data_IF_435724514217
#
_entry.id   IF_435724514217
#
_cell.length_a   1.000
_cell.length_b   1.000
_cell.length_c   1.000
_cell.angle_alpha   90.00
_cell.angle_beta   90.00
_cell.angle_gamma   90.00
#
_symmetry.space_group_name_H-M   'P 1'
#
loop_
_entity.id
_entity.type
_entity.pdbx_description
1 polymer ?
#
# COMPACT_ATOMS: atom_id res chain seq x y z
N UNK A 1 -5.73 -20.63 4.47
CA UNK A 1 -6.88 -19.55 4.46
C UNK A 1 -8.44 -20.58 4.34
N UNK A 2 -8.32 -21.12 3.00
CA UNK A 2 -9.86 -22.22 3.39
C UNK A 2 -9.90 -22.52 4.38
N UNK A 3 -9.80 -22.99 5.63
CA UNK A 3 -9.84 -23.66 6.61
C UNK A 3 -10.85 -22.75 7.66
N UNK A 4 -9.54 -21.37 7.43
CA UNK A 4 -10.32 -20.32 8.47
C UNK A 4 -12.00 -20.54 8.64
N UNK A 5 -12.25 -20.25 6.91
CA UNK A 5 -13.79 -19.59 6.51
C UNK A 5 -14.22 -20.74 6.66
N UNK A 6 -14.39 -22.24 6.73
CA UNK A 6 -14.75 -23.26 6.74
C UNK A 6 -15.57 -23.40 8.18
N UNK A 7 -14.32 -22.88 9.55
CA UNK A 7 -14.98 -22.93 10.31
C UNK A 7 -15.66 -21.84 10.61
N UNK A 8 -15.67 -20.60 10.51
CA UNK A 8 -16.74 -19.38 10.81
C UNK A 8 -18.05 -19.86 10.02
N UNK A 9 -18.17 -21.05 9.01
CA UNK A 9 -19.49 -21.12 8.30
C UNK A 9 -19.93 -22.40 9.12
N UNK A 10 -19.78 -23.01 9.12
CA UNK A 10 -20.35 -24.54 10.23
C UNK A 10 -20.75 -23.59 11.63
N UNK A 11 -20.22 -22.50 12.31
CA UNK A 11 -20.54 -22.24 13.92
C UNK A 11 -22.06 -21.78 13.35
N UNK A 12 -22.53 -21.16 12.38
CA UNK A 12 -23.59 -20.55 12.15
C UNK A 12 -24.80 -22.12 11.91
N UNK A 13 -24.45 -23.25 11.99
CA UNK A 13 -25.38 -24.25 11.55
C UNK A 13 -25.84 -25.03 12.87
N UNK A 14 -25.25 -24.82 14.37
CA UNK A 14 -25.68 -25.53 15.53
C UNK A 14 -26.53 -24.60 16.36
N UNK A 15 -27.40 -24.44 15.68
CA UNK A 15 -28.82 -23.57 17.08
C UNK A 15 -29.26 -25.08 16.65
N UNK A 16 -29.55 -25.64 18.04
CA UNK A 16 -29.83 -26.72 19.05
C UNK A 16 -29.58 -27.34 19.72
N UNK A 17 -28.52 -26.88 20.57
CA UNK A 17 -28.34 -27.82 21.73
C UNK A 17 -26.79 -26.43 22.65
N UNK A 18 -27.91 -25.82 23.63
CA UNK A 18 -27.74 -25.44 24.24
C UNK A 18 -26.24 -26.29 25.17
N UNK A 19 -25.32 -25.97 25.34
CA UNK A 19 -24.17 -26.63 25.98
C UNK A 19 -23.93 -26.05 26.87
N UNK A 20 -24.20 -26.22 28.24
CA UNK A 20 -23.44 -25.21 29.66
C UNK A 20 -22.10 -25.89 29.44
N UNK A 21 -21.27 -24.56 28.52
CA UNK A 21 -19.67 -24.58 28.97
C UNK A 21 -19.87 -23.98 29.87
N UNK A 22 -19.01 -24.86 31.12
CA UNK A 22 -18.23 -24.01 32.33
C UNK A 22 -17.49 -22.79 31.75
N UNK A 23 -17.45 -21.87 33.07
CA UNK A 23 -17.05 -20.69 32.91
C UNK A 23 -15.33 -21.23 32.42
N UNK A 24 -14.59 -22.13 33.08
CA UNK A 24 -13.16 -22.41 33.04
C UNK A 24 -13.07 -22.50 31.76
N UNK A 25 -14.10 -23.59 30.81
CA UNK A 25 -13.76 -23.93 29.41
C UNK A 25 -13.58 -22.83 28.72
N UNK A 26 -14.70 -21.74 28.97
CA UNK A 26 -14.24 -20.25 28.27
C UNK A 26 -13.40 -19.83 28.27
N UNK A 27 -12.44 -19.90 29.49
CA UNK A 27 -11.46 -18.89 29.70
C UNK A 27 -9.87 -19.70 29.30
N UNK A 28 -10.35 -20.99 29.44
CA UNK A 28 -9.01 -22.20 28.73
C UNK A 28 -9.11 -21.56 27.06
N UNK A 29 -10.54 -21.53 26.38
CA UNK A 29 -10.79 -21.34 25.47
C UNK A 29 -10.34 -19.70 24.91
N UNK A 30 -10.32 -18.91 25.41
CA UNK A 30 -10.14 -17.73 25.39
C UNK A 30 -8.52 -17.56 25.39
N UNK A 31 -7.90 -18.46 26.29
CA UNK A 31 -6.42 -18.06 26.85
C UNK A 31 -5.47 -19.30 25.73
N UNK A 32 -6.79 -20.24 25.05
CA UNK A 32 -6.13 -20.77 23.56
C UNK A 32 -6.05 -19.92 22.37
N UNK A 33 -6.71 -19.27 22.52
CA UNK A 33 -7.23 -18.10 21.56
C UNK A 33 -6.00 -17.26 21.55
N UNK A 34 -5.82 -16.37 22.94
CA UNK A 34 -4.67 -15.15 22.71
C UNK A 34 -3.51 -16.10 22.28
N UNK A 35 -3.31 -17.29 22.74
CA UNK A 35 -2.25 -17.94 22.84
C UNK A 35 -1.54 -17.95 21.21
N UNK A 36 -2.92 -18.57 20.40
CA UNK A 36 -2.80 -18.80 18.95
C UNK A 36 -2.70 -17.22 18.02
N UNK A 37 -3.01 -16.34 18.64
CA UNK A 37 -2.88 -14.98 17.95
C UNK A 37 -2.06 -14.42 18.38
N UNK A 38 -0.88 -14.67 19.39
CA UNK A 38 0.40 -14.31 19.91
C UNK A 38 1.19 -15.39 19.10
N UNK A 39 1.32 -16.57 18.90
CA UNK A 39 2.11 -16.99 18.16
C UNK A 39 1.82 -16.85 16.55
N UNK A 40 0.53 -16.45 16.25
CA UNK A 40 0.64 -16.12 14.87
C UNK A 40 0.86 -14.26 14.64
N UNK A 41 0.95 -13.81 15.80
CA UNK A 41 1.55 -12.67 15.70
C UNK A 41 3.03 -12.88 15.46
N UNK A 42 4.01 -13.45 16.05
CA UNK A 42 5.13 -13.44 16.22
C UNK A 42 5.56 -14.74 14.94
N UNK A 43 4.91 -15.10 14.35
CA UNK A 43 4.95 -15.56 12.97
C UNK A 43 4.89 -14.62 11.61
N UNK A 44 4.33 -13.93 11.66
CA UNK A 44 4.64 -12.61 10.58
C UNK A 44 5.50 -11.56 10.75
N UNK A 45 6.64 -12.33 10.76
CA UNK A 45 8.12 -11.62 10.76
C UNK A 45 8.26 -10.59 9.87
N UNK A 46 7.71 -9.40 9.92
CA UNK A 46 7.84 -8.34 8.83
C UNK A 46 9.24 -8.75 7.79
N UNK A 47 8.85 -8.47 6.40
CA UNK A 47 10.13 -8.78 5.96
C UNK A 47 10.44 -7.41 6.38
N UNK A 48 12.30 -7.38 6.35
CA UNK A 48 12.81 -6.41 7.10
C UNK A 48 13.31 -5.32 5.42
N UNK A 49 13.35 -4.11 6.11
CA UNK A 49 13.22 -3.00 4.78
C UNK A 49 14.54 -3.32 3.99
N UNK A 50 15.71 -4.05 4.20
CA UNK A 50 16.89 -3.83 3.45
C UNK A 50 16.60 -5.10 2.76
N UNK A 51 15.58 -6.28 3.20
CA UNK A 51 15.39 -7.25 2.18
C UNK A 51 14.98 -7.07 1.37
N UNK A 52 13.45 -5.96 1.24
CA UNK A 52 13.19 -5.60 0.39
C UNK A 52 13.70 -4.65 -0.73
N UNK A 53 14.77 -3.62 0.15
CA UNK A 53 15.36 -2.87 -0.69
C UNK A 53 16.58 -3.91 -1.66
N UNK A 54 16.91 -5.14 -1.35
CA UNK A 54 17.47 -5.59 -2.36
C UNK A 54 16.84 -6.56 -3.14
N UNK A 55 15.40 -6.77 -3.04
CA UNK A 55 14.89 -7.30 -4.00
C UNK A 55 14.03 -5.56 -4.95
N UNK A 56 14.12 -5.33 -4.46
CA UNK A 56 13.79 -4.01 -5.86
C UNK A 56 15.18 -4.02 -6.64
N UNK A 57 16.42 -3.99 -6.19
CA UNK A 57 17.27 -3.99 -7.18
C UNK A 57 17.67 -5.25 -7.67
N UNK A 58 17.46 -6.14 -7.62
CA UNK A 58 16.89 -7.40 -7.93
C UNK A 58 16.22 -7.10 -9.16
N UNK A 59 15.24 -6.65 -9.04
CA UNK A 59 13.98 -6.51 -10.28
C UNK A 59 13.80 -5.42 -11.16
N UNK A 60 15.18 -4.38 -10.55
CA UNK A 60 15.65 -3.68 -11.94
C UNK A 60 16.60 -4.46 -12.49
N UNK A 61 17.78 -4.75 -11.80
CA UNK A 61 18.71 -5.49 -12.69
C UNK A 61 18.43 -6.17 -13.71
N UNK A 62 17.19 -6.98 -13.20
CA UNK A 62 16.69 -7.96 -14.60
C UNK A 62 16.23 -7.23 -15.80
N UNK A 63 15.46 -5.95 -15.74
CA UNK A 63 15.51 -5.63 -17.01
C UNK A 63 16.48 -4.68 -17.63
N UNK A 64 17.48 -4.11 -16.89
CA UNK A 64 18.11 -2.94 -16.74
C UNK A 64 20.03 -3.47 -15.82
N UNK A 65 20.46 -4.26 -16.52
CA UNK A 65 21.91 -5.06 -15.62
C UNK A 65 22.59 -4.10 -15.42
N UNK A 66 22.58 -3.09 -15.88
CA UNK A 66 23.89 -1.93 -15.80
C UNK A 66 23.21 -0.45 -15.23
N UNK A 67 22.15 -0.83 -15.16
CA UNK A 67 21.66 0.62 -14.11
C UNK A 67 22.27 0.91 -13.35
N UNK A 68 22.68 2.25 -13.37
CA UNK A 68 22.38 3.23 -12.22
C UNK A 68 21.64 3.37 -11.16
N UNK A 69 22.38 2.61 -10.02
CA UNK A 69 21.05 2.87 -8.74
C UNK A 69 21.20 4.36 -7.95
N UNK A 70 22.14 4.92 -7.96
CA UNK A 70 22.93 5.61 -7.04
C UNK A 70 21.49 6.72 -6.26
N UNK A 71 20.44 7.26 -7.86
CA UNK A 71 19.04 7.36 -7.38
C UNK A 71 18.36 6.84 -6.53
N UNK A 72 18.04 5.87 -6.81
CA UNK A 72 17.15 4.67 -6.17
C UNK A 72 17.45 4.98 -4.67
N UNK A 73 19.20 4.65 -4.48
CA UNK A 73 19.76 4.58 -3.17
C UNK A 73 18.83 5.63 -2.25
N UNK A 74 19.46 6.42 -2.90
CA UNK A 74 19.63 7.84 -2.65
C UNK A 74 18.03 7.95 -2.06
N UNK A 75 17.01 7.27 -2.63
CA UNK A 75 15.60 8.03 -2.55
C UNK A 75 14.66 6.85 -1.57
N UNK A 76 15.41 5.72 -1.32
CA UNK A 76 15.45 4.70 -0.41
C UNK A 76 15.89 5.13 0.91
N UNK A 77 16.62 5.95 1.29
CA UNK A 77 17.79 6.69 2.57
C UNK A 77 16.69 8.34 2.43
N UNK A 78 16.13 8.52 1.86
CA UNK A 78 15.60 9.77 2.24
C UNK A 78 14.24 9.29 2.68
N UNK A 79 13.50 8.64 1.78
CA UNK A 79 11.99 8.05 2.19
C UNK A 79 12.54 7.45 3.41
N UNK A 80 13.29 6.45 3.71
CA UNK A 80 13.79 6.16 5.14
C UNK A 80 13.80 6.55 6.22
N UNK A 81 14.18 7.65 5.94
CA UNK A 81 15.02 8.72 7.29
C UNK A 81 13.71 9.81 7.37
N UNK A 82 12.92 10.28 6.46
CA UNK A 82 11.71 10.76 6.51
C UNK A 82 10.71 10.29 7.27
N UNK A 83 10.31 9.13 7.31
CA UNK A 83 9.36 7.72 7.75
C UNK A 83 9.68 7.86 9.10
N UNK A 84 11.00 7.96 9.71
CA UNK A 84 11.39 7.24 10.90
C UNK A 84 10.65 7.25 11.81
N UNK A 85 10.15 6.03 12.59
CA UNK A 85 9.40 6.11 13.75
C UNK A 85 8.28 6.29 13.29
N UNK A 86 8.11 6.30 12.19
CA UNK A 86 6.33 5.89 11.71
C UNK A 86 5.93 4.45 11.47
N UNK A 87 4.46 3.98 11.70
CA UNK A 87 4.56 2.92 11.44
C UNK A 87 3.38 2.28 11.07
N UNK A 88 2.69 1.70 10.19
CA UNK A 88 1.66 1.03 9.87
C UNK A 88 0.66 0.89 10.42
N UNK A 89 -0.64 0.95 9.31
CA UNK A 89 -1.97 -0.21 11.13
C UNK A 89 -1.55 -1.38 11.25
N UNK A 90 -0.45 -2.12 10.51
CA UNK A 90 -0.41 -3.39 10.49
C UNK A 90 0.82 -3.71 11.72
N UNK A 91 1.54 -2.11 12.56
CA UNK A 91 2.41 -2.38 13.24
C UNK A 91 4.05 -2.65 12.38
N UNK A 92 3.69 -2.63 10.89
CA UNK A 92 5.15 -2.75 10.01
C UNK A 92 5.81 -1.06 10.28
N UNK A 93 6.91 -1.05 10.07
CA UNK A 93 7.44 -0.17 9.95
C UNK A 93 7.09 1.16 8.07
N UNK A 94 7.04 1.97 8.22
CA UNK A 94 6.19 2.57 7.15
C UNK A 94 7.14 2.42 5.68
N UNK A 95 7.82 1.98 5.84
CA UNK A 95 9.60 2.16 4.99
C UNK A 95 9.04 1.17 3.93
N UNK A 96 8.24 0.18 4.36
CA UNK A 96 8.08 -1.02 4.15
C UNK A 96 7.22 -0.56 2.67
N UNK A 97 6.05 0.13 2.75
CA UNK A 97 5.23 0.57 1.65
C UNK A 97 5.96 1.18 0.85
N UNK A 98 6.63 2.26 0.63
CA UNK A 98 7.31 2.94 -0.73
C UNK A 98 7.59 1.84 -0.85
N UNK A 99 9.14 0.49 -0.39
CA UNK A 99 9.68 -0.44 -0.72
C UNK A 99 8.74 -0.82 -1.73
N UNK A 100 7.54 -1.43 -1.63
CA UNK A 100 6.92 -2.47 -2.13
C UNK A 100 5.95 -1.78 -2.84
N UNK A 101 5.72 -0.74 -3.35
CA UNK A 101 5.24 0.22 -4.39
C UNK A 101 6.35 0.31 -5.67
N UNK A 102 8.09 0.57 -4.99
CA UNK A 102 8.71 0.52 -5.79
C UNK A 102 9.26 -0.69 -6.72
N UNK A 103 8.96 -2.01 -6.00
CA UNK A 103 8.72 -2.79 -6.36
C UNK A 103 7.98 -3.31 -7.46
N UNK A 104 6.97 -3.10 -7.11
CA UNK A 104 5.34 -3.09 -8.20
C UNK A 104 5.71 -2.23 -9.43
N UNK A 105 5.94 -1.41 -9.51
CA UNK A 105 6.42 -0.70 -10.77
C UNK A 105 7.84 -1.38 -11.18
N UNK A 106 8.86 -1.67 -10.62
CA UNK A 106 10.21 -2.00 -11.11
C UNK A 106 9.94 -3.87 -11.88
N UNK A 107 8.44 -4.65 -11.08
CA UNK A 107 8.30 -5.59 -12.02
C UNK A 107 7.51 -5.12 -12.97
N UNK A 108 6.66 -4.29 -13.50
CA UNK A 108 6.14 -3.48 -14.41
C UNK A 108 7.31 -3.11 -15.73
N UNK A 109 8.86 -3.14 -15.21
CA UNK A 109 9.81 -2.50 -15.73
C UNK A 109 9.88 -1.35 -16.52
N UNK A 110 9.16 -0.02 -15.21
CA UNK A 110 9.24 0.91 -15.58
C UNK A 110 10.45 1.86 -15.23
N UNK A 111 10.78 2.94 -15.68
CA UNK A 111 11.89 3.67 -15.63
C UNK A 111 12.54 4.57 -14.22
N UNK A 112 13.91 4.52 -13.78
CA UNK A 112 14.10 5.13 -13.04
C UNK A 112 13.50 5.91 -11.97
N UNK A 113 13.23 6.80 -13.00
CA UNK A 113 12.53 7.89 -12.50
C UNK A 113 10.98 7.67 -11.37
N UNK A 114 10.34 7.05 -12.35
CA UNK A 114 9.14 6.48 -11.86
C UNK A 114 9.38 5.28 -10.55
N UNK A 115 9.83 4.86 -10.88
CA UNK A 115 11.06 3.70 -9.10
C UNK A 115 10.96 4.98 -8.20
N UNK A 116 11.87 5.80 -8.71
CA UNK A 116 12.62 7.10 -7.35
C UNK A 116 10.87 7.35 -6.92
N UNK A 117 10.48 8.40 -7.74
CA UNK A 117 9.00 8.81 -7.30
C UNK A 117 8.09 7.95 -6.50
N UNK A 118 8.26 6.65 -6.94
CA UNK A 118 7.33 5.30 -6.06
C UNK A 118 7.63 5.62 -4.71
N UNK A 119 9.53 5.45 -4.58
CA UNK A 119 9.66 5.70 -3.33
C UNK A 119 9.48 6.91 -2.32
N UNK A 120 9.57 8.00 -3.14
CA UNK A 120 9.01 9.33 -2.16
C UNK A 120 7.36 10.10 -2.50
N UNK A 121 6.79 8.69 -2.63
CA UNK A 121 5.00 9.04 -3.42
C UNK A 121 4.61 9.60 -1.88
N UNK A 122 5.01 9.40 -0.51
CA UNK A 122 3.87 9.74 0.43
C UNK A 122 5.14 11.01 1.13
N UNK A 123 6.73 10.90 0.67
CA UNK A 123 7.41 11.96 1.97
C UNK A 123 7.02 13.45 1.64
N UNK A 124 6.33 13.79 0.74
CA UNK A 124 5.66 15.50 0.84
C UNK A 124 3.85 15.38 1.55
N UNK A 125 3.50 14.32 1.81
CA UNK A 125 2.55 14.57 1.83
C UNK A 125 2.50 13.56 3.57
N UNK A 126 3.25 12.96 3.99
CA UNK A 126 3.58 12.58 5.44
C UNK A 126 4.31 13.37 6.19
N UNK A 127 5.33 14.01 5.54
CA UNK A 127 6.66 14.23 6.42
C UNK A 127 6.66 16.25 6.15
N UNK A 128 8.07 16.95 6.47
CA UNK A 128 8.39 17.84 6.68
C UNK A 128 9.11 18.27 5.35
N UNK A 129 9.36 17.35 4.21
CA UNK A 129 10.00 17.44 2.84
C UNK A 129 9.55 18.13 1.97
N UNK A 130 9.41 19.16 1.28
CA UNK A 130 8.76 19.72 0.59
C UNK A 130 9.31 19.83 -1.56
N UNK A 131 8.51 19.51 -2.33
CA UNK A 131 8.39 19.59 -3.46
C UNK A 131 9.62 20.59 -3.94
N UNK A 132 9.80 21.58 -3.54
CA UNK A 132 11.08 22.13 -4.19
C UNK A 132 12.71 21.06 -3.54
N UNK A 133 12.44 21.08 -2.38
CA UNK A 133 13.39 19.84 -1.69
C UNK A 133 13.87 19.18 -2.66
N UNK A 134 12.44 18.70 -3.00
CA UNK A 134 12.78 16.99 -3.84
C UNK A 134 13.71 17.60 -5.19
N UNK A 135 12.69 18.54 -5.94
CA UNK A 135 13.72 19.26 -7.09
C UNK A 135 14.58 19.29 -6.98
N UNK A 136 15.74 19.78 -6.42
CA UNK A 136 16.62 19.95 -5.82
C UNK A 136 17.91 19.03 -5.88
N UNK A 137 17.07 18.15 -4.43
CA UNK A 137 17.65 16.93 -4.40
C UNK A 137 18.14 15.30 -5.48
N UNK A 138 16.83 15.80 -6.12
CA UNK A 138 16.70 14.42 -6.82
C UNK A 138 17.01 14.95 -8.42
N UNK A 139 15.89 15.52 -9.00
CA UNK A 139 15.83 16.22 -10.57
C UNK A 139 14.16 16.80 -10.74
N UNK A 140 13.93 17.69 -11.38
CA UNK A 140 12.58 17.97 -11.71
C UNK A 140 11.96 17.15 -12.39
N UNK A 141 11.98 15.73 -13.00
CA UNK A 141 11.25 15.11 -13.13
C UNK A 141 10.68 14.49 -12.35
N UNK A 142 11.34 13.59 -11.07
CA UNK A 142 11.24 13.22 -9.86
C UNK A 142 10.05 14.37 -9.14
N UNK A 143 10.02 14.97 -9.38
CA UNK A 143 9.21 16.57 -8.60
C UNK A 143 8.06 16.49 -9.14
N UNK A 144 7.95 16.40 -10.31
CA UNK A 144 6.49 16.24 -11.26
C UNK A 144 6.25 15.38 -11.05
N UNK A 145 6.66 14.41 -11.09
CA UNK A 145 5.67 12.89 -10.92
C UNK A 145 5.35 13.00 -9.37
N UNK A 146 6.44 13.39 -8.08
CA UNK A 146 5.55 13.04 -6.76
C UNK A 146 4.47 14.18 -6.84
N UNK A 147 4.75 15.37 -7.30
CA UNK A 147 4.05 16.54 -7.19
C UNK A 147 2.38 16.03 -7.92
N UNK A 148 2.32 15.21 -8.99
CA UNK A 148 1.46 14.70 -9.29
C UNK A 148 0.76 13.65 -8.92
N UNK A 149 1.77 13.01 -8.26
CA UNK A 149 0.66 12.00 -7.08
C UNK A 149 -0.07 12.31 -6.01
N UNK A 150 0.77 13.11 -5.25
CA UNK A 150 0.60 14.02 -4.09
C UNK A 150 -0.86 15.13 -4.54
N UNK A 151 -1.38 15.35 -5.36
CA UNK A 151 -2.36 15.93 -6.00
C UNK A 151 -3.46 14.86 -6.32
N UNK A 152 -3.60 13.76 -7.20
CA UNK A 152 -4.27 12.89 -6.47
C UNK A 152 -4.50 12.12 -5.54
N UNK A 153 -3.86 11.93 -4.59
CA UNK A 153 -4.21 12.04 -3.09
C UNK A 153 -5.13 12.33 -2.66
N UNK A 154 -5.03 13.77 -2.91
CA UNK A 154 -5.92 14.43 -2.17
C UNK A 154 -7.32 14.66 -2.80
N UNK A 155 -7.35 13.82 -3.87
CA UNK A 155 -8.73 13.75 -4.45
C UNK A 155 -9.72 12.74 -3.32
N UNK A 156 -10.38 13.48 -2.49
CA UNK A 156 -12.06 12.93 -1.83
C UNK A 156 -12.68 11.65 -2.37
N UNK A 157 -12.97 10.99 -2.36
CA UNK A 157 -13.81 9.30 -2.76
C UNK A 157 -15.08 9.87 -1.93
N UNK A 158 -16.65 10.04 -2.26
CA UNK A 158 -17.38 10.11 -1.69
C UNK A 158 -18.53 9.01 -2.58
N UNK A 159 -19.01 7.95 -2.56
CA UNK A 159 -19.78 7.45 -2.85
C UNK A 159 -21.24 7.65 -3.17
N UNK A 160 -21.80 8.29 -2.47
CA UNK A 160 -23.16 8.97 -2.21
C UNK A 160 -23.15 10.31 -3.75
N UNK A 161 -22.17 11.11 -4.23
CA UNK A 161 -21.96 12.08 -4.94
C UNK A 161 -21.29 11.79 -6.60
N UNK A 162 -22.36 11.19 -7.29
CA UNK A 162 -21.80 10.78 -8.96
C UNK A 162 -21.17 12.22 -9.50
N UNK A 163 -21.57 13.21 -9.47
CA UNK A 163 -20.89 14.45 -9.48
C UNK A 163 -19.50 14.62 -8.94
N UNK A 164 -18.82 14.19 -7.72
CA UNK A 164 -17.92 13.96 -7.12
C UNK A 164 -16.62 13.27 -7.95
N UNK A 165 -17.75 12.39 -8.05
CA UNK A 165 -17.24 11.57 -8.61
C UNK A 165 -16.93 11.38 -10.36
N UNK A 166 -17.48 12.13 -11.04
CA UNK A 166 -17.20 12.58 -12.26
C UNK A 166 -15.76 13.69 -12.39
N UNK A 167 -16.11 14.30 -11.78
CA UNK A 167 -14.79 15.64 -11.05
C UNK A 167 -13.64 14.81 -11.02
N UNK A 168 -13.55 13.85 -9.83
CA UNK A 168 -12.26 13.47 -9.58
C UNK A 168 -11.24 12.30 -11.22
N UNK A 169 -12.58 11.38 -11.64
CA UNK A 169 -12.24 10.96 -12.85
C UNK A 169 -11.41 12.01 -13.81
N UNK A 170 -12.19 13.22 -13.93
CA UNK A 170 -11.67 14.22 -15.46
C UNK A 170 -10.05 14.53 -14.25
N UNK A 171 -9.87 14.85 -13.49
CA UNK A 171 -8.67 15.15 -12.34
C UNK A 171 -7.26 14.38 -13.03
N UNK A 172 -8.25 12.59 -12.70
CA UNK A 172 -7.13 11.39 -12.93
C UNK A 172 -7.08 11.50 -14.24
N UNK A 173 -7.78 11.72 -15.63
CA UNK A 173 -7.85 11.86 -16.78
C UNK A 173 -6.34 12.77 -17.48
N UNK A 174 -6.90 14.15 -16.30
CA UNK A 174 -5.69 15.53 -16.76
C UNK A 174 -4.41 14.95 -16.09
N UNK A 175 -4.56 14.11 -15.23
CA UNK A 175 -3.22 13.84 -14.77
C UNK A 175 -2.47 12.74 -15.55
N UNK A 176 -3.09 12.15 -16.08
CA UNK A 176 -2.82 10.82 -17.29
C UNK A 176 -2.25 11.38 -18.64
N UNK A 177 -2.97 12.64 -18.94
CA UNK A 177 -2.75 13.48 -20.39
C UNK A 177 -1.59 13.94 -20.33
N UNK A 178 -0.89 14.68 -18.91
CA UNK A 178 0.43 15.33 -18.54
C UNK A 178 1.58 14.05 -18.73
N UNK A 179 1.24 13.11 -17.87
CA UNK A 179 2.38 12.34 -17.31
C UNK A 179 1.39 10.46 -16.73
N UNK A 180 1.34 9.98 -17.83
CA UNK A 180 0.78 8.81 -17.60
C UNK A 180 1.70 8.04 -16.45
N UNK A 181 2.86 7.96 -16.14
CA UNK A 181 3.68 7.51 -14.98
C UNK A 181 2.73 8.10 -13.68
N UNK A 182 2.52 8.99 -13.24
CA UNK A 182 1.65 9.36 -12.19
C UNK A 182 0.67 8.65 -11.78
N UNK A 183 -0.32 7.88 -12.61
CA UNK A 183 -0.90 6.82 -12.37
C UNK A 183 -0.63 5.61 -12.31
N UNK A 184 0.44 5.11 -12.83
CA UNK A 184 1.15 3.71 -12.39
C UNK A 184 1.24 4.22 -11.37
N UNK A 185 2.16 5.09 -10.73
CA UNK A 185 2.41 5.30 -9.24
C UNK A 185 1.51 4.92 -8.49
N UNK A 186 -0.23 5.69 -8.80
CA UNK A 186 -0.83 5.19 -8.18
C UNK A 186 -1.88 4.41 -8.01
N UNK A 187 -1.36 3.70 -8.83
CA UNK A 187 -1.90 2.03 -9.10
C UNK A 187 -1.21 1.04 -8.04
N UNK A 188 0.07 1.60 -8.47
CA UNK A 188 0.29 0.70 -7.31
C UNK A 188 0.78 0.64 -5.75
N UNK A 189 0.26 2.21 -5.35
CA UNK A 189 0.30 2.36 -4.36
C UNK A 189 -1.24 1.96 -3.72
N UNK A 190 -2.10 1.75 -4.55
CA UNK A 190 -3.57 1.36 -4.53
C UNK A 190 -3.50 -0.08 -4.15
N UNK A 191 -2.71 -0.58 -5.27
CA UNK A 191 -2.40 -2.76 -5.19
C UNK A 191 -1.92 -2.97 -3.86
N UNK A 192 -0.78 -2.24 -3.26
CA UNK A 192 -0.34 -2.17 -2.28
C UNK A 192 -1.01 -2.35 -0.89
N UNK A 193 -2.20 -0.99 -0.91
CA UNK A 193 -2.87 -0.81 0.10
C UNK A 193 -3.68 -1.88 0.24
N UNK A 194 -4.73 -2.47 -1.12
CA UNK A 194 -5.11 -3.44 -1.03
C UNK A 194 -5.06 -5.03 -0.59
N UNK A 195 -3.40 -5.02 -0.73
CA UNK A 195 -3.11 -6.28 -0.15
C UNK A 195 -2.59 -5.88 1.46
N UNK A 196 -2.52 -5.07 1.86
CA UNK A 196 -2.91 -4.73 3.39
C UNK A 196 -3.87 -4.33 4.26
N UNK A 197 -5.04 -4.64 2.90
CA UNK A 197 -6.29 -4.05 3.42
C UNK A 197 -6.75 -4.37 4.93
N UNK A 198 -6.36 -6.00 4.78
CA UNK A 198 -7.02 -6.77 6.71
C UNK A 198 -6.70 -6.13 7.64
N UNK A 199 -5.75 -5.15 7.90
CA UNK A 199 -5.17 -4.20 9.18
C UNK A 199 -5.95 -3.22 9.45
N UNK A 200 -7.39 -2.80 8.55
CA UNK A 200 -8.25 -1.60 8.37
C UNK A 200 -9.15 -2.32 9.23
N UNK A 201 -9.86 -1.39 9.86
CA UNK A 201 -11.49 -1.84 10.16
C UNK A 201 -12.57 -1.75 9.04
N UNK A 202 -13.83 -2.46 9.50
CA UNK A 202 -14.79 -3.11 8.48
C UNK A 202 -14.97 -2.14 7.55
N UNK A 203 -15.50 -0.92 8.09
CA UNK A 203 -16.07 0.40 7.62
C UNK A 203 -15.00 0.44 6.61
N UNK A 204 -14.00 0.90 6.65
CA UNK A 204 -12.88 1.45 5.94
C UNK A 204 -12.25 0.31 4.76
N UNK A 205 -11.93 -1.24 5.16
CA UNK A 205 -11.95 -1.96 3.91
C UNK A 205 -13.18 -1.67 3.00
N UNK A 206 -14.80 -1.57 3.19
CA UNK A 206 -15.61 -1.39 2.48
C UNK A 206 -14.98 -0.41 1.62
N UNK A 207 -15.12 0.95 2.12
CA UNK A 207 -15.07 1.95 1.75
C UNK A 207 -13.78 2.44 0.52
N UNK A 208 -12.65 1.30 0.73
CA UNK A 208 -11.40 1.13 0.29
C UNK A 208 -11.51 0.78 -0.94
N UNK A 209 -12.46 -0.54 -0.44
CA UNK A 209 -12.91 -1.70 -1.61
C UNK A 209 -13.91 -1.09 -2.83
N UNK A 210 -14.75 -0.17 -2.17
CA UNK A 210 -15.65 0.51 -3.22
C UNK A 210 -14.51 1.45 -4.36
N UNK A 211 -13.87 2.08 -3.75
CA UNK A 211 -13.21 3.25 -4.04
C UNK A 211 -12.59 2.70 -5.70
N UNK A 212 -12.03 1.56 -5.31
CA UNK A 212 -11.10 0.63 -6.01
C UNK A 212 -11.52 0.31 -7.14
N UNK A 213 -12.96 -0.27 -7.48
CA UNK A 213 -13.97 -0.97 -7.99
C UNK A 213 -14.33 -0.13 -8.54
N UNK A 214 -14.51 1.28 -8.51
CA UNK A 214 -15.59 2.52 -9.44
C UNK A 214 -14.47 2.77 -9.72
N UNK A 215 -13.30 3.25 -9.28
CA UNK A 215 -12.89 4.71 -10.18
C UNK A 215 -11.25 3.84 -10.64
N UNK A 216 -9.84 2.85 -9.80
CA UNK A 216 -8.99 2.58 -9.65
C UNK A 216 -8.69 1.23 -10.88
N UNK A 217 -9.98 0.19 -10.79
CA UNK A 217 -9.98 -0.99 -11.21
C UNK A 217 -10.53 -0.74 -12.81
N UNK A 218 -11.52 0.05 -13.43
CA UNK A 218 -11.86 0.55 -14.40
C UNK A 218 -10.48 1.01 -15.47
N UNK A 219 -10.13 2.07 -14.62
CA UNK A 219 -8.52 2.41 -15.26
C UNK A 219 -7.38 1.86 -15.46
N UNK A 220 -7.16 0.79 -14.45
CA UNK A 220 -6.12 -0.48 -14.91
C UNK A 220 -6.65 -1.18 -16.43
N UNK A 221 -7.76 -1.16 -16.14
CA UNK A 221 -8.27 -2.36 -17.34
C UNK A 221 -7.82 -1.97 -18.87
N UNK A 222 -7.85 -0.48 -18.86
CA UNK A 222 -7.35 0.23 -20.23
C UNK A 222 -5.84 0.49 -20.23
N UNK A 223 -5.31 0.35 -19.22
CA UNK A 223 -3.81 0.36 -19.50
C UNK A 223 -3.45 -0.67 -19.78
#
# INVERSE_FOLDING_TARGET
MLAAVYKSINLGKVGERMVDISTEKLEELENEVTSQNTKLKKMEEFVSPDKLYQELIQSVRKYHPSADISLIEKAYRVARESHEGQVRKSGEPYIIHPLCVAIILADLELDKETIVAGLLHDVVEDTVMTEEEIAKEFNPDVALLVDGVTKLAQLSYDADKVEKQAENLRKMFLAMANDIRVILIKLADRLHNMRTLKYMTPEKQKEKARETMDIYAPIAQRL
#
